data_IF_600153402507
#
_entry.id   IF_600153402507
#
_cell.length_a   1.000
_cell.length_b   1.000
_cell.length_c   1.000
_cell.angle_alpha   90.00
_cell.angle_beta   90.00
_cell.angle_gamma   90.00
#
_symmetry.space_group_name_H-M   'P 1'
#
loop_
_entity.id
_entity.type
_entity.pdbx_description
1 polymer ?
#
# COMPACT_ATOMS: atom_id res chain seq x y z
N UNK A 1 19.34 20.83 3.69
CA UNK A 1 18.42 19.83 4.44
C UNK A 1 18.87 18.73 5.00
N UNK A 2 18.69 18.16 6.40
CA UNK A 2 19.51 16.88 6.84
C UNK A 2 18.32 15.92 6.40
N UNK A 3 18.84 14.58 6.93
CA UNK A 3 18.06 12.91 6.32
C UNK A 3 17.05 13.40 7.19
N UNK A 4 16.83 13.58 8.42
CA UNK A 4 15.30 13.97 8.82
C UNK A 4 14.62 14.85 8.14
N UNK A 5 14.98 15.62 7.91
CA UNK A 5 14.13 16.76 7.03
C UNK A 5 13.78 16.15 5.95
N UNK A 6 14.62 15.57 4.79
CA UNK A 6 14.10 14.76 3.98
C UNK A 6 12.80 13.68 3.76
N UNK A 7 13.08 12.62 5.01
CA UNK A 7 12.33 12.26 5.18
C UNK A 7 10.84 12.27 5.93
N UNK A 8 10.92 13.57 6.77
CA UNK A 8 9.45 14.14 7.38
C UNK A 8 8.83 14.54 6.20
N UNK A 9 9.29 15.38 5.17
CA UNK A 9 8.90 16.18 4.29
C UNK A 9 8.48 15.57 3.16
N UNK A 10 9.07 14.11 2.85
CA UNK A 10 8.69 12.92 1.66
C UNK A 10 7.45 12.36 2.46
N UNK A 11 7.61 12.03 3.89
CA UNK A 11 6.35 11.83 4.40
C UNK A 11 4.65 12.56 4.66
N UNK A 12 5.33 13.86 4.90
CA UNK A 12 3.96 14.69 4.80
C UNK A 12 3.15 15.09 3.62
N UNK A 13 4.43 15.08 2.82
CA UNK A 13 3.61 15.17 1.75
C UNK A 13 3.25 14.40 0.62
N UNK A 14 3.81 12.86 1.02
CA UNK A 14 2.44 11.30 0.57
C UNK A 14 1.45 11.83 1.38
N UNK A 15 0.91 12.13 2.75
CA UNK A 15 0.03 12.13 3.57
C UNK A 15 -1.19 12.59 3.14
N UNK A 16 -0.33 14.12 2.81
CA UNK A 16 -1.19 15.23 2.61
C UNK A 16 -2.02 15.04 1.53
N UNK A 17 -1.05 14.34 0.19
CA UNK A 17 -1.94 14.00 -0.99
C UNK A 17 -2.49 12.78 -1.21
N UNK A 18 -1.73 12.11 -0.18
CA UNK A 18 -2.97 10.74 0.05
C UNK A 18 -4.51 10.89 0.83
N UNK A 19 -4.44 11.78 1.49
CA UNK A 19 -5.93 12.37 1.89
C UNK A 19 -6.50 13.57 0.98
N UNK A 20 -6.18 13.80 0.01
CA UNK A 20 -7.02 14.26 -0.83
C UNK A 20 -6.96 16.15 -0.87
N UNK A 21 -5.56 16.39 0.48
CA UNK A 21 -5.31 17.98 0.16
C UNK A 21 -5.19 18.54 -1.35
N UNK A 22 -6.36 19.68 -1.20
CA UNK A 22 -6.24 19.91 -3.02
C UNK A 22 -4.70 20.88 -3.41
N UNK A 23 -4.38 21.56 -2.48
CA UNK A 23 -2.90 22.14 -2.92
C UNK A 23 -2.07 20.97 -3.29
N UNK A 24 -1.88 19.96 -2.83
CA UNK A 24 -0.73 18.69 -3.13
C UNK A 24 -1.49 18.01 -4.12
N UNK A 25 -2.56 17.96 -4.04
CA UNK A 25 -3.31 17.59 -5.80
C UNK A 25 -2.66 18.23 -7.26
N UNK A 26 -3.36 19.35 -6.68
CA UNK A 26 -2.40 20.63 -8.15
C UNK A 26 -1.24 20.20 -8.15
N UNK A 27 -0.23 20.98 -7.28
CA UNK A 27 1.22 20.31 -7.39
C UNK A 27 1.26 18.89 -7.85
N UNK A 28 0.96 17.98 -7.62
CA UNK A 28 1.25 16.63 -8.31
C UNK A 28 0.63 16.95 -9.09
N UNK A 29 -0.39 17.15 -10.22
CA UNK A 29 -0.53 17.48 -11.09
C UNK A 29 -0.04 17.98 -11.87
N UNK A 30 0.34 18.74 -11.71
CA UNK A 30 1.22 19.91 -12.37
C UNK A 30 2.83 19.18 -12.74
N UNK A 31 3.23 18.51 -11.94
CA UNK A 31 3.71 17.80 -11.94
C UNK A 31 3.72 16.15 -13.14
N UNK A 32 3.24 15.60 -13.06
CA UNK A 32 2.64 14.45 -13.54
C UNK A 32 2.13 14.91 -15.17
N UNK A 33 1.62 15.97 -15.24
CA UNK A 33 1.46 16.44 -16.37
C UNK A 33 2.78 17.16 -16.93
N UNK A 34 3.32 17.87 -16.92
CA UNK A 34 4.90 18.17 -16.80
C UNK A 34 5.62 16.73 -17.08
N UNK A 35 5.84 15.89 -16.61
CA UNK A 35 6.23 14.38 -17.24
C UNK A 35 5.68 13.80 -17.96
N UNK A 36 4.22 14.02 -18.40
CA UNK A 36 3.56 13.27 -19.55
C UNK A 36 3.74 14.49 -20.93
N UNK A 37 3.85 15.11 -20.88
CA UNK A 37 4.94 16.41 -21.91
C UNK A 37 5.81 16.63 -22.56
N UNK A 38 6.98 16.18 -21.50
CA UNK A 38 8.33 16.28 -21.52
C UNK A 38 9.09 14.95 -21.06
N UNK A 39 9.57 14.03 -21.67
CA UNK A 39 9.95 12.75 -21.64
C UNK A 39 11.06 12.78 -20.72
N UNK A 40 12.24 14.23 -21.15
CA UNK A 40 13.18 14.25 -20.37
C UNK A 40 13.12 14.45 -18.78
N UNK A 41 12.24 15.26 -18.34
CA UNK A 41 11.71 15.72 -16.93
C UNK A 41 11.56 14.17 -16.47
N UNK A 42 12.36 14.55 -15.22
CA UNK A 42 12.10 13.61 -14.08
C UNK A 42 11.62 14.05 -12.57
N UNK A 43 10.48 13.62 -12.42
CA UNK A 43 9.68 14.00 -11.29
C UNK A 43 10.64 13.91 -10.16
N UNK A 44 11.06 15.36 -8.91
CA UNK A 44 12.34 15.07 -8.06
C UNK A 44 12.16 13.80 -6.84
N UNK A 45 12.99 13.22 -7.22
CA UNK A 45 13.00 11.82 -6.00
C UNK A 45 12.16 11.96 -4.94
N UNK A 46 12.13 13.24 -3.81
CA UNK A 46 11.30 13.35 -2.69
C UNK A 46 9.78 13.67 -3.04
N UNK A 47 9.55 13.93 -3.83
CA UNK A 47 7.72 13.53 -4.22
C UNK A 47 7.24 12.48 -5.16
N UNK A 48 8.18 12.06 -5.53
CA UNK A 48 7.62 10.84 -6.59
C UNK A 48 7.19 9.77 -6.05
N UNK A 49 6.91 9.43 -4.73
CA UNK A 49 6.15 8.34 -3.72
C UNK A 49 4.26 8.89 -3.93
N UNK A 50 4.19 10.56 -3.44
CA UNK A 50 3.09 11.39 -3.57
C UNK A 50 2.23 11.44 -4.51
N UNK A 51 3.18 11.78 -5.88
CA UNK A 51 2.82 12.18 -7.72
C UNK A 51 2.76 10.89 -7.93
N UNK A 52 3.08 9.67 -7.64
CA UNK A 52 3.03 8.63 -8.53
C UNK A 52 1.35 7.99 -8.04
N UNK A 53 1.29 8.31 -6.34
CA UNK A 53 0.18 8.13 -5.64
C UNK A 53 -1.20 8.52 -6.11
N UNK A 54 -0.93 9.75 -6.36
CA UNK A 54 -1.30 10.94 -6.86
C UNK A 54 -2.08 10.17 -8.44
N UNK A 55 -1.31 10.48 -9.05
CA UNK A 55 -1.57 9.99 -10.56
C UNK A 55 -2.67 8.86 -10.18
N UNK A 56 -2.32 7.40 -9.89
CA UNK A 56 -3.36 6.37 -9.48
C UNK A 56 -4.73 6.65 -9.02
N UNK A 57 -4.50 7.76 -7.61
CA UNK A 57 -5.69 7.74 -6.73
C UNK A 57 -6.70 8.83 -7.71
N UNK A 58 -5.95 9.69 -8.14
CA UNK A 58 -7.17 11.01 -8.39
C UNK A 58 -6.57 11.69 -9.97
N UNK A 59 -6.78 10.53 -10.97
CA UNK A 59 -5.76 10.56 -12.41
C UNK A 59 -7.07 12.21 -12.62
N UNK A 60 -5.98 12.83 -12.94
CA UNK A 60 -6.17 14.05 -13.57
C UNK A 60 -5.18 14.03 -15.33
N UNK A 61 -4.87 12.91 -15.00
CA UNK A 61 -4.17 12.60 -16.71
C UNK A 61 -5.15 11.19 -17.14
N UNK A 62 -5.69 11.26 -18.92
CA UNK A 62 -5.62 9.78 -19.15
C UNK A 62 -5.79 8.86 -18.69
N UNK A 63 -5.92 7.22 -18.78
CA UNK A 63 -5.17 5.89 -18.62
C UNK A 63 -4.54 5.89 -19.66
N UNK A 64 -4.59 6.03 -20.62
CA UNK A 64 -3.28 6.26 -21.89
C UNK A 64 -1.94 6.98 -21.39
N UNK A 65 -2.11 8.12 -20.75
CA UNK A 65 -1.33 8.40 -20.64
C UNK A 65 -0.42 8.45 -19.04
N UNK A 66 -0.89 7.40 -18.77
CA UNK A 66 -0.45 7.46 -17.12
C UNK A 66 0.29 5.69 -17.92
N UNK A 67 -0.30 4.90 -18.60
CA UNK A 67 0.24 3.76 -19.46
C UNK A 67 1.63 3.62 -19.66
N UNK A 68 2.25 5.12 -21.20
CA UNK A 68 1.89 5.81 -21.58
C UNK A 68 3.78 6.44 -20.81
N UNK A 69 3.67 6.86 -19.69
CA UNK A 69 4.40 7.57 -18.79
C UNK A 69 5.53 6.27 -17.91
N UNK A 70 4.71 5.13 -17.55
CA UNK A 70 5.03 3.90 -16.82
C UNK A 70 6.09 3.08 -17.93
N UNK A 71 5.89 2.79 -19.19
CA UNK A 71 6.06 1.94 -19.98
C UNK A 71 7.39 2.92 -20.64
N UNK A 72 7.37 4.25 -20.45
CA UNK A 72 8.57 5.50 -20.75
C UNK A 72 9.52 5.13 -19.60
N UNK A 73 9.21 5.17 -18.35
CA UNK A 73 10.35 5.13 -17.41
C UNK A 73 10.65 3.45 -17.31
N UNK A 74 10.02 2.55 -17.48
CA UNK A 74 10.68 0.81 -17.72
C UNK A 74 11.43 0.83 -18.79
N UNK A 75 11.35 1.36 -19.89
CA UNK A 75 12.30 0.89 -21.21
C UNK A 75 13.09 2.04 -21.25
N UNK A 76 13.16 3.31 -20.44
CA UNK A 76 14.77 4.21 -20.08
C UNK A 76 15.47 3.67 -18.70
N UNK A 77 14.53 2.47 -17.98
CA UNK A 77 15.55 2.75 -17.05
C UNK A 77 17.03 1.65 -17.42
N UNK A 78 18.17 2.27 -17.25
CA UNK A 78 19.43 2.00 -17.44
C UNK A 78 20.25 2.10 -16.17
N UNK A 79 20.01 3.08 -14.90
CA UNK A 79 20.92 2.85 -14.01
C UNK A 79 20.20 2.20 -12.79
N UNK A 80 20.43 2.50 -11.55
CA UNK A 80 19.86 1.80 -10.33
C UNK A 80 18.93 3.11 -9.83
N UNK A 81 18.82 3.94 -9.88
CA UNK A 81 18.39 5.49 -9.64
C UNK A 81 17.00 5.53 -10.45
N UNK A 82 16.79 4.73 -11.93
CA UNK A 82 15.70 5.16 -12.70
C UNK A 82 15.19 3.37 -12.18
N UNK A 83 15.77 2.54 -12.35
CA UNK A 83 14.87 1.08 -11.56
C UNK A 83 14.62 1.72 -10.12
N UNK A 84 14.70 2.54 -8.94
CA UNK A 84 14.31 2.91 -8.09
C UNK A 84 12.78 3.52 -8.26
N UNK A 85 13.04 4.48 -9.35
CA UNK A 85 11.97 5.46 -9.63
C UNK A 85 10.52 3.84 -10.39
N UNK A 86 11.16 3.45 -11.20
CA UNK A 86 10.40 2.54 -11.64
C UNK A 86 9.59 1.81 -9.91
N UNK A 87 10.15 1.25 -9.47
CA UNK A 87 10.04 0.33 -8.15
C UNK A 87 8.71 1.48 -7.23
N UNK A 88 9.09 2.97 -7.37
CA UNK A 88 7.92 3.72 -6.62
C UNK A 88 6.87 3.76 -7.04
N UNK A 89 7.34 3.80 -8.49
CA UNK A 89 5.82 3.96 -9.70
C UNK A 89 4.81 2.61 -9.59
N UNK A 90 5.48 1.66 -9.22
CA UNK A 90 5.00 0.26 -9.47
C UNK A 90 3.97 0.47 -8.01
N UNK A 91 5.02 0.73 -6.84
CA UNK A 91 4.38 0.49 -5.52
C UNK A 91 3.27 1.57 -5.41
N UNK A 92 3.22 2.39 -6.35
CA UNK A 92 1.94 3.58 -6.29
C UNK A 92 0.95 3.00 -6.70
N UNK A 93 0.45 2.09 -7.60
CA UNK A 93 -0.55 1.41 -8.48
C UNK A 93 -1.05 1.07 -6.80
N UNK A 94 -0.89 0.70 -5.89
CA UNK A 94 -1.55 0.38 -4.44
C UNK A 94 -2.84 1.44 -4.25
N UNK A 95 -2.28 2.75 -4.66
CA UNK A 95 -3.35 4.03 -4.94
C UNK A 95 -4.30 3.91 -5.47
N UNK A 96 -4.61 3.10 -6.66
CA UNK A 96 -5.03 2.72 -7.77
C UNK A 96 -6.62 2.71 -7.64
N UNK A 97 -7.65 3.50 -8.40
CA UNK A 97 -8.90 3.65 -8.15
C UNK A 97 -9.96 3.46 -9.52
N UNK A 98 -8.91 3.14 -10.43
CA UNK A 98 -9.66 3.11 -11.92
C UNK A 98 -9.73 1.71 -11.71
N UNK A 99 -10.51 1.26 -12.35
CA UNK A 99 -10.63 -0.17 -12.94
C UNK A 99 -9.53 -0.85 -14.26
N UNK A 100 -9.55 0.35 -15.37
CA UNK A 100 -8.79 -0.41 -16.33
C UNK A 100 -7.37 0.13 -15.99
N UNK A 101 -7.12 0.74 -15.05
CA UNK A 101 -5.69 0.54 -14.23
C UNK A 101 -5.35 -0.71 -13.68
N UNK A 102 -6.07 -0.85 -12.58
CA UNK A 102 -5.89 -2.09 -12.24
C UNK A 102 -5.92 -3.23 -13.20
N UNK A 103 -6.93 -3.72 -13.89
CA UNK A 103 -6.70 -4.39 -14.63
C UNK A 103 -5.59 -5.02 -15.61
N UNK A 104 -4.64 -3.72 -16.28
CA UNK A 104 -3.82 -3.43 -16.84
C UNK A 104 -2.36 -3.68 -16.19
N UNK A 105 -2.31 -3.68 -14.75
CA UNK A 105 -1.13 -3.80 -13.93
C UNK A 105 -1.25 -5.32 -13.57
N UNK A 106 -2.43 -5.79 -13.23
CA UNK A 106 -2.75 -7.32 -13.35
C UNK A 106 -2.73 -8.44 -14.33
N UNK A 107 -2.76 -7.53 -15.44
CA UNK A 107 -2.55 -8.42 -17.07
C UNK A 107 -0.73 -8.89 -16.74
N UNK A 108 -0.01 -7.60 -16.49
CA UNK A 108 1.47 -7.64 -16.72
C UNK A 108 2.38 -8.62 -15.34
N UNK A 109 1.19 -9.40 -14.83
CA UNK A 109 1.80 -10.48 -13.80
C UNK A 109 1.12 -11.92 -14.85
N UNK A 110 0.52 -12.02 -15.24
CA UNK A 110 0.24 -12.87 -15.95
C UNK A 110 0.95 -13.33 -17.71
N UNK A 111 1.21 -12.04 -18.48
CA UNK A 111 1.21 -12.24 -19.60
C UNK A 111 2.58 -11.62 -19.67
N UNK A 112 3.42 -12.52 -20.85
CA UNK A 112 4.75 -11.52 -21.34
C UNK A 112 4.35 -10.41 -22.44
N UNK A 113 4.06 -9.27 -22.19
CA UNK A 113 4.31 -8.54 -23.29
C UNK A 113 5.48 -8.35 -24.42
N UNK A 114 5.07 -8.60 -25.29
CA UNK A 114 6.61 -8.09 -25.96
C UNK A 114 7.04 -6.73 -26.50
N UNK A 115 8.07 -6.40 -25.96
CA UNK A 115 8.78 -4.96 -25.90
C UNK A 115 8.22 -3.98 -24.63
N UNK A 116 8.16 -4.98 -23.60
CA UNK A 116 7.96 -4.58 -22.27
C UNK A 116 8.97 -5.50 -21.21
N UNK A 117 9.83 -5.00 -20.96
CA UNK A 117 10.72 -6.03 -20.06
C UNK A 117 10.19 -6.39 -18.51
N UNK A 118 9.26 -6.56 -18.57
CA UNK A 118 8.54 -6.70 -16.45
C UNK A 118 9.65 -8.22 -16.18
N UNK A 119 10.32 -7.71 -15.28
CA UNK A 119 10.86 -8.57 -14.66
C UNK A 119 10.02 -9.42 -13.85
N UNK A 120 10.43 -10.62 -13.10
CA UNK A 120 9.47 -11.38 -11.98
C UNK A 120 9.50 -10.28 -10.51
N UNK A 121 10.62 -10.20 -10.44
CA UNK A 121 10.73 -9.08 -9.32
C UNK A 121 9.59 -8.01 -9.32
N UNK A 122 9.69 -7.30 -10.53
CA UNK A 122 8.63 -6.58 -10.69
C UNK A 122 7.24 -6.71 -10.71
N UNK A 123 6.61 -8.00 -11.26
CA UNK A 123 5.38 -8.92 -11.06
C UNK A 123 5.34 -8.71 -9.68
N UNK A 124 5.98 -9.42 -8.61
CA UNK A 124 6.01 -9.54 -7.29
C UNK A 124 5.77 -8.67 -6.79
N UNK A 125 6.21 -6.97 -6.98
CA UNK A 125 6.19 -5.42 -6.63
C UNK A 125 4.46 -5.15 -6.84
N UNK A 126 4.42 -5.62 -8.21
CA UNK A 126 3.06 -5.29 -8.81
C UNK A 126 2.11 -5.85 -7.95
N UNK A 127 2.03 -6.97 -7.46
CA UNK A 127 0.63 -7.97 -6.63
C UNK A 127 1.14 -7.33 -4.84
N UNK A 128 2.00 -7.04 -4.70
CA UNK A 128 2.49 -6.63 -3.19
C UNK A 128 1.75 -5.15 -3.51
N UNK A 129 2.15 -4.57 -4.18
CA UNK A 129 1.11 -2.90 -4.36
C UNK A 129 -0.04 -2.95 -3.88
N UNK A 130 -0.81 -4.04 -4.89
CA UNK A 130 -2.50 -3.88 -4.91
C UNK A 130 -2.60 -4.68 -3.54
N UNK A 131 -1.90 -5.70 -3.23
CA UNK A 131 -2.80 -6.45 -1.98
C UNK A 131 -2.60 -5.02 -0.83
N UNK A 132 -1.35 -4.29 -0.98
CA UNK A 132 -1.04 -3.45 0.46
C UNK A 132 -1.77 -2.01 0.02
N UNK A 133 -2.83 -2.01 -1.25
CA UNK A 133 -3.61 -0.92 -1.40
C UNK A 133 -4.89 -0.82 -0.57
N UNK A 134 -5.90 -0.10 -0.74
CA UNK A 134 -7.30 0.10 -0.26
C UNK A 134 -7.99 -1.40 -0.57
N UNK A 135 -9.19 -1.59 0.30
CA UNK A 135 -10.09 -3.03 0.35
C UNK A 135 -10.08 -3.11 -0.97
N UNK A 136 -10.98 -2.23 -1.75
CA UNK A 136 -11.26 -2.94 -3.17
C UNK A 136 -10.61 -3.38 -4.07
N UNK A 137 -9.01 -2.65 -4.15
CA UNK A 137 -8.28 -2.63 -5.09
C UNK A 137 -7.45 -4.35 -4.41
N UNK A 138 -6.97 -4.84 -2.93
CA UNK A 138 -6.89 -5.44 -2.24
C UNK A 138 -7.71 -6.93 -2.79
N UNK A 139 -9.04 -6.69 -2.69
CA UNK A 139 -10.00 -7.68 -2.78
C UNK A 139 -10.00 -7.98 -4.85
N UNK A 140 -10.02 -6.77 -5.61
CA UNK A 140 -9.90 -7.57 -6.76
C UNK A 140 -8.15 -8.51 -7.34
N UNK A 141 -7.34 -7.57 -6.88
CA UNK A 141 -6.01 -8.54 -7.02
C UNK A 141 -6.20 -10.19 -6.39
N UNK A 142 -6.68 -10.16 -5.10
CA UNK A 142 -7.13 -11.51 -4.48
C UNK A 142 -7.82 -12.30 -5.43
N UNK A 143 -8.64 -12.03 -6.29
CA UNK A 143 -9.54 -12.36 -7.53
C UNK A 143 -8.78 -12.89 -7.97
N UNK A 144 -7.85 -11.49 -8.46
CA UNK A 144 -7.41 -12.25 -9.96
C UNK A 144 -6.42 -13.56 -9.54
N UNK A 145 -5.32 -13.15 -8.35
CA UNK A 145 -4.87 -13.92 -8.47
C UNK A 145 -5.31 -15.48 -7.82
N UNK A 146 -6.50 -15.64 -7.45
CA UNK A 146 -7.76 -16.78 -7.35
C UNK A 146 -8.04 -17.48 -8.44
N UNK A 147 -8.46 -16.84 -9.74
CA UNK A 147 -8.16 -17.25 -10.90
C UNK A 147 -7.57 -17.42 -11.84
N UNK A 148 -6.03 -16.68 -11.94
CA UNK A 148 -4.92 -17.10 -12.36
C UNK A 148 -3.86 -17.99 -11.71
N UNK A 149 -4.28 -18.41 -10.39
CA UNK A 149 -3.12 -19.07 -10.23
C UNK A 149 -2.09 -19.76 -10.10
N UNK A 150 -2.37 -20.55 -11.06
CA UNK A 150 -1.13 -20.97 -11.65
C UNK A 150 0.22 -20.61 -12.08
N UNK A 151 -0.81 -19.05 -13.12
CA UNK A 151 0.29 -18.65 -14.23
C UNK A 151 0.66 -17.52 -13.23
N UNK A 152 0.45 -17.27 -12.59
CA UNK A 152 1.05 -15.86 -11.27
C UNK A 152 1.77 -16.79 -10.57
N UNK A 153 1.51 -17.57 -9.57
CA UNK A 153 3.28 -18.30 -9.01
C UNK A 153 3.71 -18.80 -10.16
N UNK A 154 3.89 -18.83 -11.35
CA UNK A 154 5.01 -19.63 -12.55
C UNK A 154 5.86 -18.11 -13.00
N UNK A 155 5.50 -17.53 -12.74
CA UNK A 155 5.57 -15.87 -13.28
C UNK A 155 6.31 -15.15 -12.09
N UNK A 156 6.14 -15.47 -10.92
CA UNK A 156 6.67 -14.66 -10.08
C UNK A 156 7.81 -15.59 -9.19
N UNK A 157 8.85 -14.70 -8.22
CA UNK A 157 10.00 -15.26 -7.67
C UNK A 157 9.01 -16.25 -6.62
N UNK A 158 8.08 -16.16 -5.64
CA UNK A 158 7.44 -16.37 -4.57
C UNK A 158 6.35 -15.88 -4.22
N UNK A 159 5.63 -16.35 -3.81
CA UNK A 159 4.32 -15.94 -3.00
C UNK A 159 4.34 -16.14 -2.10
N UNK A 160 5.14 -15.93 -1.36
CA UNK A 160 5.31 -16.02 0.70
C UNK A 160 5.27 -14.83 1.00
N UNK A 161 5.68 -13.67 0.48
CA UNK A 161 5.32 -12.06 0.90
C UNK A 161 4.26 -11.87 0.69
N UNK A 162 3.27 -12.09 -0.46
CA UNK A 162 2.09 -12.32 -0.74
C UNK A 162 0.78 -12.41 0.29
N UNK A 163 1.07 -14.37 0.79
CA UNK A 163 0.74 -13.88 1.88
C UNK A 163 0.71 -13.48 3.10
N UNK A 164 2.19 -13.30 3.80
CA UNK A 164 2.26 -12.49 4.39
C UNK A 164 1.76 -11.64 4.84
N UNK A 165 1.68 -10.13 3.69
CA UNK A 165 0.95 -9.16 3.49
C UNK A 165 -0.85 -9.09 3.69
N UNK A 166 -0.77 -10.50 2.74
CA UNK A 166 -2.75 -10.48 3.30
C UNK A 166 -2.97 -10.90 5.12
N UNK A 167 -2.32 -11.84 5.00
CA UNK A 167 -2.39 -11.94 6.77
C UNK A 167 -2.72 -10.71 7.71
N UNK A 168 -1.61 -10.01 7.47
CA UNK A 168 -1.63 -8.07 8.02
C UNK A 168 -2.10 -6.94 7.60
N UNK A 169 -3.22 -7.57 6.60
CA UNK A 169 -4.04 -6.52 6.00
C UNK A 169 -5.27 -6.83 5.89
N UNK A 170 -5.62 -8.04 6.01
CA UNK A 170 -7.05 -8.30 5.68
C UNK A 170 -8.12 -8.34 6.94
N UNK A 171 -9.16 -7.16 7.15
CA UNK A 171 -9.80 -7.00 8.02
C UNK A 171 -10.87 -7.28 7.51
N UNK A 172 -11.48 -7.66 6.93
CA UNK A 172 -12.91 -8.04 5.97
C UNK A 172 -13.07 -9.67 5.90
N UNK A 173 -14.46 -9.45 6.02
CA UNK A 173 -14.99 -11.58 5.86
C UNK A 173 -14.59 -11.84 4.83
N UNK A 174 -14.89 -10.86 3.38
CA UNK A 174 -15.30 -11.31 2.00
C UNK A 174 -13.68 -11.67 1.96
N UNK A 175 -12.64 -10.48 2.24
CA UNK A 175 -11.21 -11.14 1.64
C UNK A 175 -10.64 -12.06 2.26
N UNK A 176 -10.98 -12.57 3.99
CA UNK A 176 -10.80 -13.40 4.27
C UNK A 176 -11.36 -15.06 3.88
N UNK A 177 -12.37 -14.66 2.85
CA UNK A 177 -13.29 -15.99 2.40
C UNK A 177 -12.54 -16.08 1.10
N UNK A 178 -11.93 -15.24 0.14
CA UNK A 178 -11.02 -15.21 -1.00
C UNK A 178 -9.95 -15.90 -0.61
N UNK A 179 -9.20 -15.50 0.65
CA UNK A 179 -7.55 -16.25 0.83
C UNK A 179 -8.16 -17.62 1.36
N UNK A 180 -8.92 -17.98 2.05
CA UNK A 180 -8.93 -19.36 2.48
C UNK A 180 -9.56 -20.14 1.33
N UNK A 181 -10.33 -19.69 0.44
CA UNK A 181 -10.54 -20.13 -0.83
C UNK A 181 -9.23 -20.85 -1.56
N UNK A 182 -8.82 -19.57 -1.89
CA UNK A 182 -7.13 -19.97 -2.24
C UNK A 182 -6.33 -20.88 -1.56
N UNK A 183 -6.56 -20.49 -0.27
CA UNK A 183 -5.59 -22.24 0.42
C UNK A 183 -6.38 -23.40 0.07
N UNK A 184 -7.36 -23.48 0.77
CA UNK A 184 -8.44 -25.13 0.08
C UNK A 184 -8.11 -25.76 -1.32
N UNK A 185 -8.16 -24.50 -2.08
CA UNK A 185 -7.46 -24.98 -3.72
C UNK A 185 -6.34 -25.58 -3.81
N UNK A 186 -5.57 -24.48 -3.27
CA UNK A 186 -3.94 -24.87 -3.82
C UNK A 186 -3.05 -24.94 -3.29
N UNK A 187 -2.92 -24.78 -1.63
CA UNK A 187 -2.07 -24.81 -0.53
C UNK A 187 -1.38 -26.01 -0.93
N UNK A 188 -1.68 -27.31 -1.28
CA UNK A 188 -1.06 -28.81 -1.27
C UNK A 188 0.01 -28.04 -2.67
N UNK A 189 -0.24 -27.29 -3.49
CA UNK A 189 0.90 -26.79 -4.49
C UNK A 189 1.91 -26.00 -3.97
N UNK A 190 1.60 -25.12 -3.18
CA UNK A 190 2.25 -24.46 -2.30
C UNK A 190 4.34 -25.16 -1.89
N UNK A 191 5.12 -24.10 -2.05
CA UNK A 191 6.30 -24.27 -1.39
C UNK A 191 5.93 -24.82 0.48
N UNK A 192 6.52 -25.35 1.77
CA UNK A 192 6.33 -25.43 2.65
C UNK A 192 6.68 -24.07 2.84
N UNK A 193 7.16 -23.24 2.55
CA UNK A 193 7.02 -21.64 2.87
C UNK A 193 6.31 -20.92 3.00
N UNK A 194 5.78 -20.86 1.27
CA UNK A 194 4.13 -20.63 1.08
C UNK A 194 3.20 -20.98 1.56
N UNK A 195 3.06 -22.34 2.19
CA UNK A 195 2.07 -22.65 2.48
C UNK A 195 2.05 -22.21 4.15
N UNK A 196 2.63 -22.70 4.81
CA UNK A 196 3.18 -21.72 6.29
C UNK A 196 2.81 -20.50 6.37
N UNK A 197 3.22 -19.64 5.57
CA UNK A 197 2.63 -17.97 5.51
C UNK A 197 1.19 -17.96 5.18
N UNK A 198 0.87 -19.21 3.72
CA UNK A 198 -0.60 -18.51 4.01
C UNK A 198 -1.24 -18.97 5.26
N UNK A 199 -0.87 -20.44 6.12
CA UNK A 199 -1.69 -20.86 6.91
C UNK A 199 -1.76 -19.16 8.16
N UNK A 200 -0.49 -19.09 8.43
CA UNK A 200 -0.31 -17.74 9.54
C UNK A 200 -1.15 -16.94 9.11
N UNK A 201 -1.47 -16.43 7.62
CA UNK A 201 -2.38 -15.19 7.23
C UNK A 201 -3.48 -15.22 7.64
N UNK A 202 -4.20 -16.80 7.06
CA UNK A 202 -5.79 -17.09 7.86
C UNK A 202 -5.63 -16.43 9.17
N UNK A 203 -4.83 -17.28 10.07
CA UNK A 203 -4.89 -17.27 11.92
C UNK A 203 -4.70 -15.50 11.92
N UNK A 204 -3.75 -14.96 11.18
CA UNK A 204 -4.09 -13.03 11.27
C UNK A 204 -5.26 -12.57 10.99
N UNK A 205 -5.29 -12.54 9.63
CA UNK A 205 -6.69 -12.25 9.57
C UNK A 205 -7.65 -12.49 10.13
N UNK A 206 -8.25 -13.96 10.44
CA UNK A 206 -9.23 -13.99 11.61
C UNK A 206 -9.00 -12.93 12.76
N UNK A 207 -8.11 -13.03 13.39
CA UNK A 207 -7.89 -12.29 14.50
C UNK A 207 -8.12 -10.65 14.05
N UNK A 208 -7.44 -10.19 12.84
CA UNK A 208 -7.71 -8.74 12.55
C UNK A 208 -8.98 -8.52 12.37
N UNK A 209 -9.82 -9.26 12.01
CA UNK A 209 -11.31 -9.44 12.04
C UNK A 209 -12.27 -9.00 13.60
N UNK A 210 -12.26 -9.92 14.38
CA UNK A 210 -12.18 -9.95 15.38
C UNK A 210 -11.65 -8.73 16.59
N UNK A 211 -10.92 -8.43 15.90
CA UNK A 211 -10.16 -6.52 16.28
C UNK A 211 -10.92 -5.68 16.22
N UNK A 212 -11.45 -5.82 15.00
CA UNK A 212 -11.84 -4.89 14.10
C UNK A 212 -13.62 -4.63 14.70
N UNK A 213 -14.62 -6.00 14.76
CA UNK A 213 -15.03 -6.11 15.16
C UNK A 213 -15.77 -5.43 16.88
N UNK A 214 -14.82 -5.67 17.46
CA UNK A 214 -14.44 -5.71 18.97
C UNK A 214 -14.25 -3.86 18.82
N UNK A 215 -13.54 -3.12 18.54
CA UNK A 215 -13.07 -2.22 18.58
C UNK A 215 -13.34 -0.66 17.83
N UNK A 216 -14.09 -1.04 16.54
CA UNK A 216 -14.34 -0.38 15.36
C UNK A 216 -15.30 0.97 15.88
N UNK A 217 -15.84 0.49 16.21
CA UNK A 217 -17.61 1.45 17.23
C UNK A 217 -17.37 2.59 18.03
N UNK A 218 -16.26 1.86 18.79
CA UNK A 218 -15.40 2.89 20.22
C UNK A 218 -14.66 3.53 19.67
N UNK A 219 -13.46 3.17 18.55
CA UNK A 219 -13.07 4.34 17.79
C UNK A 219 -13.52 5.31 17.48
N UNK A 220 -14.80 4.88 16.58
CA UNK A 220 -15.51 5.68 15.28
C UNK A 220 -16.40 6.53 16.60
N UNK A 221 -16.75 6.53 17.39
CA UNK A 221 -17.41 7.57 18.48
C UNK A 221 -16.84 7.80 19.00
N UNK A 222 -15.32 7.62 19.39
CA UNK A 222 -14.45 8.49 19.49
C UNK A 222 -13.53 9.67 18.76
N UNK A 223 -13.81 9.24 17.51
CA UNK A 223 -13.32 10.06 16.63
C UNK A 223 -14.43 11.07 16.67
N UNK A 224 -15.87 10.91 16.39
CA UNK A 224 -16.64 12.03 16.46
C UNK A 224 -16.91 12.96 17.44
N UNK A 225 -16.63 12.55 19.02
CA UNK A 225 -16.74 13.17 19.93
C UNK A 225 -15.45 14.19 19.73
N UNK A 226 -14.67 14.03 19.32
CA UNK A 226 -13.71 14.94 19.36
C UNK A 226 -13.45 15.98 18.90
N UNK A 227 -14.56 15.84 17.31
CA UNK A 227 -14.71 16.95 16.44
C UNK A 227 -13.47 16.97 15.50
N UNK A 228 -12.60 16.03 15.20
CA UNK A 228 -11.55 15.89 14.37
C UNK A 228 -12.67 15.16 13.27
N UNK A 229 -13.26 16.53 12.64
CA UNK A 229 -13.84 16.64 11.14
C UNK A 229 -12.58 16.96 10.40
N UNK A 230 -12.03 16.06 9.56
CA UNK A 230 -10.94 16.04 8.57
C UNK A 230 -11.16 17.26 7.55
N UNK A 231 -10.88 18.81 8.09
CA UNK A 231 -11.18 19.74 7.66
C UNK A 231 -9.30 20.06 7.21
N UNK A 232 -9.84 20.26 5.54
CA UNK A 232 -8.63 21.23 5.24
C UNK A 232 -8.17 22.38 5.28
N UNK A 233 -8.94 23.02 6.07
CA UNK A 233 -8.88 24.73 5.83
C UNK A 233 -8.22 24.79 7.23
N UNK A 234 -7.34 26.07 7.03
CA UNK A 234 -5.92 26.69 7.54
C UNK A 234 -6.84 26.61 8.56
N UNK A 235 -6.08 26.53 10.29
CA UNK A 235 -6.55 27.37 11.64
C UNK A 235 -6.37 28.58 11.43
N UNK A 236 -7.31 29.24 11.75
CA UNK A 236 -7.42 30.83 11.47
C UNK A 236 -6.09 31.31 12.74
N UNK A 237 -4.91 31.95 12.38
CA UNK A 237 -4.32 32.27 13.01
C UNK A 237 -3.09 31.72 12.87
N UNK A 238 -1.73 32.25 12.44
CA UNK A 238 -0.54 31.44 12.53
C UNK A 238 0.26 31.55 13.78
N UNK A 239 -0.28 30.65 14.66
CA UNK A 239 -0.11 29.90 15.74
C UNK A 239 1.55 29.39 15.91
N UNK A 240 2.62 29.72 16.47
CA UNK A 240 3.98 29.18 16.70
C UNK A 240 3.14 28.21 17.75
N UNK A 241 2.53 27.12 17.15
CA UNK A 241 2.38 26.28 18.32
C UNK A 241 3.91 25.29 18.64
N UNK A 242 3.63 25.38 19.83
CA UNK A 242 4.35 24.13 20.72
C UNK A 242 3.69 22.65 19.81
N UNK A 243 4.89 21.79 19.58
CA UNK A 243 4.33 20.43 19.08
C UNK A 243 4.50 19.63 20.27
N UNK A 244 3.36 19.34 20.81
CA UNK A 244 2.93 18.37 21.81
C UNK A 244 2.73 17.33 20.73
N UNK A 245 3.78 16.45 20.70
CA UNK A 245 4.23 15.24 20.27
C UNK A 245 2.93 13.89 21.08
N UNK A 246 1.65 13.38 20.24
CA UNK A 246 0.85 12.88 21.16
C UNK A 246 1.70 11.77 20.46
N UNK A 247 2.63 11.14 20.45
CA UNK A 247 3.38 10.16 20.21
C UNK A 247 4.29 9.45 21.03
N UNK A 248 3.93 9.54 22.16
CA UNK A 248 4.06 9.06 23.63
C UNK A 248 3.38 8.61 24.77
N UNK A 249 2.22 8.02 24.23
CA UNK A 249 1.69 7.28 25.68
C UNK A 249 0.81 6.10 24.72
N UNK A 250 1.31 5.94 23.89
CA UNK A 250 0.91 3.86 23.50
C UNK A 250 2.42 3.45 23.72
N UNK A 251 3.69 3.25 23.98
CA UNK A 251 4.33 2.89 24.49
C UNK A 251 4.70 2.32 25.82
N UNK A 252 3.67 1.68 26.67
CA UNK A 252 3.65 0.77 28.29
C UNK A 252 1.98 0.28 28.15
N UNK A 253 2.20 -0.96 27.13
CA UNK A 253 1.36 -1.88 27.09
C UNK A 253 1.38 -3.21 27.82
N UNK A 254 3.22 -3.34 27.91
CA UNK A 254 3.45 -4.51 28.30
C UNK A 254 4.42 -4.08 29.86
N UNK A 255 3.34 -4.30 31.04
CA UNK A 255 4.20 -4.94 32.01
C UNK A 255 3.64 -5.21 32.72
N UNK A 256 3.85 -6.74 33.05
CA UNK A 256 3.73 -6.85 34.41
C UNK A 256 2.57 -7.56 34.55
N UNK A 257 2.13 -8.61 34.39
CA UNK A 257 1.34 -9.86 35.55
C UNK A 257 2.23 -11.57 34.97
N UNK A 258 2.79 -11.51 36.38
CA UNK A 258 3.06 -12.34 37.14
C UNK A 258 4.36 -12.55 37.70
N UNK A 259 4.13 -11.53 39.27
CA UNK A 259 5.23 -12.87 40.73
C UNK A 259 4.49 -11.52 41.65
N UNK A 260 3.81 -11.96 42.44
CA UNK A 260 3.33 -12.11 43.65
C UNK A 260 2.35 -13.42 44.07
N UNK A 261 2.74 -14.53 44.42
CA UNK A 261 2.04 -15.23 45.06
C UNK A 261 3.60 -16.11 45.62
N UNK A 262 3.94 -16.00 46.60
CA UNK A 262 5.06 -16.49 47.82
C UNK A 262 5.18 -15.42 48.65
N UNK A 263 4.59 -14.99 50.17
CA UNK A 263 4.99 -15.05 51.19
C UNK A 263 4.01 -14.70 52.06
N UNK A 264 3.25 -15.48 53.23
CA UNK A 264 2.91 -15.10 54.32
C UNK A 264 1.46 -16.25 54.50
N UNK A 265 1.70 -16.32 55.18
CA UNK A 265 2.24 -17.09 56.45
C UNK A 265 2.55 -18.60 57.06
N UNK A 266 3.21 -19.28 57.50
CA UNK A 266 3.29 -20.33 58.82
C UNK A 266 1.75 -21.09 58.43
#
# INVERSE_FOLDING_TARGET
MDHIGRLHRGNTVYLACYSGVQKCLDDANTLVTRAIEDPTFIIPEEVQSAVFCVLHKYPAATVNGQIDLFETYLQSASSPQQLEMVNRFLTSIGCARNETTLEYYLALTTYNYPGLPITSGQRSQIYLALINGNPSTRLTAMRYLHKHFSTVTYLLTSVTSIFTELGNRINSRIQYEVLRDIVDQYGDTLTSSAKSAADAALVQADQNIKWAEKHSEAITSWLVEKEYEGSTEKPPGGGSGMVNSVGFITAFGSALILLTSNAMLR
#
